data_IF_970539123068
#
_entry.id   IF_970539123068
#
_cell.length_a   1.000
_cell.length_b   1.000
_cell.length_c   1.000
_cell.angle_alpha   90.00
_cell.angle_beta   90.00
_cell.angle_gamma   90.00
#
_symmetry.space_group_name_H-M   'P 1'
#
loop_
_entity.id
_entity.type
_entity.pdbx_description
1 polymer ?
#
# COMPACT_ATOMS: atom_id res chain seq x y z
N UNK A 1 7.62 -17.36 19.93
CA UNK A 1 7.14 -17.78 18.33
C UNK A 1 6.06 -17.17 17.68
N UNK A 2 4.81 -16.72 19.27
CA UNK A 2 3.94 -16.37 18.64
C UNK A 2 3.08 -15.07 19.04
N UNK A 3 4.44 -14.49 19.42
CA UNK A 3 3.96 -12.76 19.11
C UNK A 3 4.82 -12.20 17.58
N UNK A 4 5.28 -13.21 16.80
CA UNK A 4 5.89 -12.65 15.62
C UNK A 4 4.65 -12.75 14.11
N UNK A 5 3.85 -14.22 14.57
CA UNK A 5 2.95 -14.40 13.79
C UNK A 5 1.59 -13.25 14.20
N UNK A 6 1.52 -13.24 15.60
CA UNK A 6 0.20 -11.87 15.40
C UNK A 6 0.95 -10.30 15.27
N UNK A 7 2.18 -10.09 14.96
CA UNK A 7 2.80 -9.27 14.35
C UNK A 7 2.31 -9.12 12.89
N UNK A 8 2.35 -10.17 12.45
CA UNK A 8 2.41 -10.59 10.82
C UNK A 8 1.03 -10.65 10.30
N UNK A 9 -0.34 -11.11 11.40
CA UNK A 9 -1.30 -10.67 11.29
C UNK A 9 -2.27 -9.74 11.34
N UNK A 10 -1.85 -8.63 12.05
CA UNK A 10 -1.82 -6.90 12.22
C UNK A 10 -1.41 -6.45 11.23
N UNK A 11 0.33 -6.83 10.44
CA UNK A 11 0.43 -5.81 9.55
C UNK A 11 -0.53 -6.19 8.59
N UNK A 12 -0.60 -7.33 8.01
CA UNK A 12 -1.62 -7.94 7.08
C UNK A 12 -2.63 -7.25 7.01
N UNK A 13 -3.55 -7.07 8.13
CA UNK A 13 -4.85 -6.82 8.59
C UNK A 13 -4.76 -4.68 7.70
N UNK A 14 -3.82 -4.64 8.24
CA UNK A 14 -3.70 -2.69 7.97
C UNK A 14 -3.27 -2.61 7.14
N UNK A 15 -2.61 -3.61 6.11
CA UNK A 15 -2.77 -3.41 4.25
C UNK A 15 -3.43 -3.84 3.58
N UNK A 16 -4.38 -4.82 4.49
CA UNK A 16 -5.39 -5.01 3.53
C UNK A 16 -6.34 -4.08 3.85
N UNK A 17 -6.60 -3.48 4.78
CA UNK A 17 -7.71 -2.34 4.62
C UNK A 17 -7.04 -0.98 4.34
N UNK A 18 -5.79 -0.68 3.80
CA UNK A 18 -5.39 0.35 3.13
C UNK A 18 -5.59 0.19 2.13
N UNK A 19 -5.42 -0.85 1.75
CA UNK A 19 -5.38 -1.00 -0.06
C UNK A 19 -6.56 -1.27 -0.82
N UNK A 20 -7.72 -1.98 0.43
CA UNK A 20 -9.18 -2.14 -0.02
C UNK A 20 -9.63 -0.65 0.12
N UNK A 21 -9.29 0.69 0.97
CA UNK A 21 -10.26 1.59 1.51
C UNK A 21 -9.36 2.37 0.45
N UNK A 22 -8.27 2.21 -0.15
CA UNK A 22 -7.28 2.79 -1.07
C UNK A 22 -8.39 2.96 -3.02
N UNK A 23 -8.40 1.63 -2.99
CA UNK A 23 -8.97 0.94 -4.14
C UNK A 23 -10.80 1.67 -4.30
N UNK A 24 -11.48 1.58 -3.12
CA UNK A 24 -12.67 2.09 -2.68
C UNK A 24 -12.83 3.63 -3.41
N UNK A 25 -11.92 4.66 -2.63
CA UNK A 25 -11.08 5.67 -3.11
C UNK A 25 -11.13 6.32 -4.23
N UNK A 26 -10.33 5.07 -5.22
CA UNK A 26 -10.32 5.07 -6.47
C UNK A 26 -11.33 5.21 -7.11
N UNK A 27 -12.24 4.72 -6.62
CA UNK A 27 -13.81 4.15 -7.21
C UNK A 27 -14.75 5.49 -7.19
N UNK A 28 -14.48 6.04 -6.25
CA UNK A 28 -15.16 7.70 -5.61
C UNK A 28 -14.83 8.92 -6.24
N UNK A 29 -13.09 8.73 -6.74
CA UNK A 29 -12.59 10.02 -7.30
C UNK A 29 -13.29 10.03 -9.24
N UNK A 30 -13.81 11.53 -9.44
CA UNK A 30 -14.87 11.18 -10.03
C UNK A 30 -13.71 11.19 -11.39
N UNK A 31 -14.11 10.52 -12.93
CA UNK A 31 -13.47 10.14 -13.89
C UNK A 31 -13.66 8.70 -14.39
N UNK A 32 -13.13 8.25 -15.59
CA UNK A 32 -13.05 7.17 -16.37
C UNK A 32 -12.51 6.35 -15.30
N UNK A 33 -13.48 5.63 -14.87
CA UNK A 33 -12.63 4.43 -13.64
C UNK A 33 -12.28 3.62 -14.07
N UNK A 34 -12.39 3.36 -15.58
CA UNK A 34 -11.56 2.65 -16.38
C UNK A 34 -10.39 2.70 -16.79
N UNK A 35 -9.66 4.08 -16.97
CA UNK A 35 -8.13 4.65 -17.05
C UNK A 35 -7.76 4.75 -15.70
N UNK A 36 -8.78 5.36 -14.75
CA UNK A 36 -7.84 5.23 -13.28
C UNK A 36 -7.29 3.61 -12.71
N UNK A 37 -8.71 2.46 -13.08
CA UNK A 37 -8.34 1.51 -12.73
C UNK A 37 -6.89 0.69 -13.54
N UNK A 38 -7.10 0.92 -14.81
CA UNK A 38 -5.84 0.71 -15.67
C UNK A 38 -4.49 1.41 -15.06
N UNK A 39 -4.51 2.46 -15.01
CA UNK A 39 -3.59 3.37 -14.42
C UNK A 39 -2.75 2.53 -13.26
N UNK A 40 -3.96 2.69 -11.93
CA UNK A 40 -3.63 1.72 -10.69
C UNK A 40 -2.95 0.38 -10.59
N UNK A 41 -3.71 -0.21 -12.07
CA UNK A 41 -3.19 -1.57 -11.97
C UNK A 41 -1.62 -2.02 -12.31
N UNK A 42 -1.71 -1.06 -13.93
CA UNK A 42 -0.22 -0.56 -14.35
C UNK A 42 0.87 0.10 -13.75
N UNK A 43 0.79 0.16 -12.57
CA UNK A 43 1.65 1.05 -11.31
C UNK A 43 1.78 -0.09 -9.75
N UNK A 44 1.09 -1.08 -10.13
CA UNK A 44 1.19 -1.71 -9.12
C UNK A 44 2.43 -2.88 -9.43
N UNK A 45 2.73 -3.51 -11.14
CA UNK A 45 3.78 -3.85 -11.61
C UNK A 45 5.17 -3.29 -11.12
N UNK A 46 5.53 -1.69 -11.49
CA UNK A 46 6.81 -1.68 -11.14
C UNK A 46 7.06 -1.50 -9.89
N UNK A 47 6.04 -1.35 -8.84
CA UNK A 47 5.35 -1.44 -7.63
C UNK A 47 6.27 -2.57 -7.06
N UNK A 48 5.88 -3.83 -7.53
CA UNK A 48 6.21 -5.11 -7.06
C UNK A 48 7.59 -5.36 -7.42
N UNK A 49 8.16 -4.63 -8.51
CA UNK A 49 9.20 -5.25 -8.56
C UNK A 49 10.34 -4.13 -7.79
N UNK A 50 9.99 -3.03 -7.45
CA UNK A 50 10.71 -2.12 -6.27
C UNK A 50 10.68 -3.04 -5.05
N UNK A 51 9.64 -3.72 -4.65
CA UNK A 51 9.52 -4.21 -3.32
C UNK A 51 10.12 -5.52 -3.42
N UNK A 52 9.95 -6.00 -4.39
CA UNK A 52 11.45 -7.14 -4.41
C UNK A 52 12.63 -6.99 -4.35
N UNK A 53 13.04 -5.92 -5.30
CA UNK A 53 14.65 -5.55 -4.98
C UNK A 53 14.98 -4.98 -3.68
N UNK A 54 14.02 -4.08 -2.86
CA UNK A 54 13.90 -3.72 -1.20
C UNK A 54 13.89 -4.95 -0.39
N UNK A 55 12.95 -6.08 -0.89
CA UNK A 55 13.19 -6.73 0.05
C UNK A 55 14.70 -7.66 -0.07
N UNK A 56 15.64 -7.84 -0.91
CA UNK A 56 16.60 -8.46 -1.17
C UNK A 56 17.38 -7.56 -0.90
N UNK A 57 17.85 -6.02 -1.14
CA UNK A 57 18.33 -5.03 -0.28
C UNK A 57 18.40 -5.09 1.13
N UNK A 58 17.03 -4.26 1.54
CA UNK A 58 16.89 -4.07 2.93
C UNK A 58 17.19 -4.90 4.25
N UNK A 59 16.08 -6.33 3.54
CA UNK A 59 15.86 -7.35 4.29
C UNK A 59 14.23 -6.89 5.22
N UNK A 60 13.73 -8.49 5.20
CA UNK A 60 12.41 -8.35 5.58
C UNK A 60 11.65 -7.68 6.45
N UNK A 61 11.94 -7.29 7.37
CA UNK A 61 11.76 -6.32 8.42
C UNK A 61 11.78 -5.07 8.39
N UNK A 62 12.86 -4.63 7.82
CA UNK A 62 12.83 -2.61 7.04
C UNK A 62 12.10 -2.64 6.41
N UNK A 63 11.72 -3.50 5.55
CA UNK A 63 11.08 -2.94 4.06
C UNK A 63 9.63 -3.17 4.74
N UNK A 64 8.70 -4.08 5.94
CA UNK A 64 7.27 -4.18 5.76
C UNK A 64 7.37 -2.77 6.71
N UNK A 65 8.45 -2.15 7.55
CA UNK A 65 8.34 -1.18 8.33
C UNK A 65 7.92 0.28 7.34
N UNK A 66 9.40 0.39 6.26
CA UNK A 66 9.15 1.05 5.32
C UNK A 66 7.99 1.35 4.48
N UNK A 67 7.08 0.52 4.06
CA UNK A 67 6.10 0.26 3.10
C UNK A 67 5.19 0.74 4.10
N UNK A 68 4.76 0.33 5.51
CA UNK A 68 3.84 0.51 6.07
C UNK A 68 3.82 2.04 6.68
N UNK A 69 4.54 2.85 6.72
CA UNK A 69 5.45 4.31 7.08
C UNK A 69 4.30 4.66 6.08
N UNK A 70 5.08 4.73 4.68
CA UNK A 70 4.76 5.38 3.04
C UNK A 70 3.82 5.15 3.23
N UNK A 71 2.66 4.26 3.51
CA UNK A 71 1.30 3.48 3.03
C UNK A 71 0.87 4.72 4.36
N UNK A 72 0.70 4.90 5.33
CA UNK A 72 0.64 6.07 6.37
C UNK A 72 0.92 7.66 6.18
N UNK A 73 1.76 7.56 5.37
CA UNK A 73 1.96 8.86 5.24
C UNK A 73 1.33 9.28 3.80
N UNK A 74 1.11 8.22 3.00
CA UNK A 74 0.59 8.80 1.79
C UNK A 74 -1.22 8.99 2.03
N UNK A 75 -1.73 8.16 3.11
CA UNK A 75 -2.93 8.39 3.71
C UNK A 75 -2.92 9.49 4.22
N UNK A 76 -2.42 10.04 5.31
CA UNK A 76 -2.29 11.34 5.40
C UNK A 76 -2.21 12.65 4.85
N UNK A 77 -1.46 12.53 3.77
CA UNK A 77 -1.51 13.29 2.70
C UNK A 77 -2.79 13.69 1.79
N UNK A 78 -3.46 12.81 1.62
CA UNK A 78 -4.26 12.34 1.05
C UNK A 78 -5.98 13.02 1.67
N UNK A 79 -5.44 12.66 3.28
CA UNK A 79 -6.64 13.93 4.12
C UNK A 79 -6.24 15.34 3.77
N UNK A 80 -4.77 15.28 4.45
CA UNK A 80 -4.46 16.67 3.81
C UNK A 80 -4.30 17.64 2.76
N UNK A 81 -4.62 16.92 1.35
CA UNK A 81 -4.88 17.62 0.38
C UNK A 81 -6.49 17.66 0.45
N UNK A 82 -7.06 18.88 0.38
CA UNK A 82 -8.28 18.87 0.20
C UNK A 82 -8.45 19.09 -1.46
N UNK A 83 -8.55 17.97 -2.39
CA UNK A 83 -9.21 18.33 -3.45
C UNK A 83 -10.67 17.96 -3.93
#
# INVERSE_FOLDING_TARGET
MRIKSMSIFFNWLVCGMGLFGMTQYIGQVGGDIFLNFAVSGATQIPGNFVAWWAMNKLGRKITLIVSNSVAGIAALLLIAAPG
#
